data_IF_544553810816
#
_entry.id   IF_544553810816
#
_cell.length_a   1.000
_cell.length_b   1.000
_cell.length_c   1.000
_cell.angle_alpha   90.00
_cell.angle_beta   90.00
_cell.angle_gamma   90.00
#
_symmetry.space_group_name_H-M   'P 1'
#
loop_
_entity.id
_entity.type
_entity.pdbx_description
1 polymer ?
#
# COMPACT_ATOMS: atom_id res chain seq x y z
N UNK A 1 -29.57 9.22 32.16
CA UNK A 1 -28.53 9.35 31.59
C UNK A 1 -27.48 8.50 32.11
N UNK A 2 -27.41 8.10 32.97
CA UNK A 2 -26.73 6.85 34.07
C UNK A 2 -27.62 5.61 33.83
N UNK A 3 -29.00 5.94 33.57
CA UNK A 3 -30.09 4.77 33.37
C UNK A 3 -30.07 4.46 31.96
N UNK A 4 -29.26 5.20 31.18
CA UNK A 4 -29.10 4.84 29.63
C UNK A 4 -27.51 3.28 29.34
N UNK A 5 -27.17 3.40 30.45
CA UNK A 5 -25.81 2.55 30.62
C UNK A 5 -24.43 3.16 29.47
N UNK A 6 -24.87 4.22 29.13
CA UNK A 6 -23.68 5.56 28.61
C UNK A 6 -22.46 5.31 29.34
N UNK A 7 -21.27 4.62 29.57
CA UNK A 7 -19.90 5.18 29.99
C UNK A 7 -19.92 6.24 29.41
N UNK A 8 -19.88 7.54 29.42
CA UNK A 8 -19.36 8.95 29.31
C UNK A 8 -17.72 8.55 29.90
N UNK A 9 -16.75 8.39 28.71
CA UNK A 9 -15.45 8.89 28.89
C UNK A 9 -15.29 10.41 29.32
N UNK A 10 -14.58 10.63 30.75
CA UNK A 10 -14.42 11.48 31.77
C UNK A 10 -14.55 12.88 30.59
N UNK A 11 -14.96 13.71 30.68
CA UNK A 11 -15.00 15.08 30.25
C UNK A 11 -13.58 15.35 30.88
N UNK A 12 -12.36 16.29 30.23
CA UNK A 12 -11.74 16.57 31.04
C UNK A 12 -11.87 17.89 32.16
N UNK A 13 -11.65 17.91 33.40
CA UNK A 13 -12.22 18.43 34.25
C UNK A 13 -10.73 19.41 34.97
N UNK A 14 -11.19 20.52 35.06
CA UNK A 14 -10.16 21.69 35.48
C UNK A 14 -9.36 21.35 36.84
N UNK A 15 -10.06 20.11 37.25
CA UNK A 15 -10.03 19.71 38.73
C UNK A 15 -8.42 19.37 38.99
N UNK A 16 -7.72 17.98 38.02
CA UNK A 16 -6.64 17.38 38.13
C UNK A 16 -5.48 17.76 37.38
N UNK A 17 -4.30 18.63 37.72
CA UNK A 17 -3.35 18.63 36.66
C UNK A 17 -2.70 17.65 35.29
N UNK A 18 -2.89 15.92 36.44
CA UNK A 18 -2.27 15.10 35.49
C UNK A 18 -3.25 14.70 34.39
N UNK A 19 -4.59 15.14 34.23
CA UNK A 19 -5.49 14.99 32.80
C UNK A 19 -5.70 15.99 31.87
N UNK A 20 -5.30 17.12 32.59
CA UNK A 20 -4.80 18.26 31.68
C UNK A 20 -4.04 18.41 30.91
N UNK A 21 -2.79 18.23 30.80
CA UNK A 21 -1.56 18.20 29.92
C UNK A 21 -1.77 16.32 28.44
N UNK A 22 -2.67 15.51 29.28
CA UNK A 22 -3.06 14.85 28.38
C UNK A 22 -4.68 13.89 27.81
N UNK A 23 -4.59 14.60 26.92
CA UNK A 23 -5.95 14.15 26.18
C UNK A 23 -6.32 13.17 25.32
N UNK A 24 -7.69 12.23 25.14
CA UNK A 24 -7.87 11.65 24.17
C UNK A 24 -8.28 12.26 22.79
N UNK A 25 -7.90 12.01 21.46
CA UNK A 25 -8.74 12.45 20.34
C UNK A 25 -8.62 11.39 19.41
N UNK A 26 -10.58 11.58 19.35
CA UNK A 26 -10.50 10.29 17.91
C UNK A 26 -9.57 8.88 18.14
N UNK A 27 -9.31 8.62 19.00
CA UNK A 27 -8.70 7.32 19.55
C UNK A 27 -7.28 7.56 19.51
N UNK A 28 -6.28 8.69 19.62
CA UNK A 28 -5.13 9.20 20.30
C UNK A 28 -4.88 9.78 20.91
N UNK A 29 -3.60 9.68 21.41
CA UNK A 29 -3.37 10.27 22.88
C UNK A 29 -2.79 11.82 22.30
N UNK A 30 -3.15 12.74 23.06
CA UNK A 30 -3.08 14.33 22.37
C UNK A 30 -2.22 14.69 23.85
N UNK A 31 -1.09 15.03 23.83
CA UNK A 31 0.19 16.54 24.75
C UNK A 31 -0.58 17.89 24.52
N UNK A 32 -1.60 17.92 25.29
CA UNK A 32 -1.88 19.59 24.85
C UNK A 32 -1.06 20.66 25.21
N UNK A 33 0.13 20.43 25.81
CA UNK A 33 1.55 21.32 25.81
C UNK A 33 2.24 21.08 25.25
N UNK A 34 2.98 19.97 24.16
CA UNK A 34 3.89 20.25 23.35
C UNK A 34 2.79 20.24 21.81
N UNK A 35 1.77 19.83 22.20
CA UNK A 35 0.91 19.98 20.90
C UNK A 35 0.87 18.92 20.08
N UNK A 36 1.19 17.58 20.68
CA UNK A 36 1.32 16.27 19.96
C UNK A 36 0.60 15.13 20.07
N UNK A 37 0.35 14.22 19.15
CA UNK A 37 -0.15 12.91 18.85
C UNK A 37 0.80 11.86 19.32
N UNK A 38 0.52 10.94 19.68
CA UNK A 38 0.93 9.91 20.34
C UNK A 38 -0.41 8.65 20.32
N UNK A 39 0.29 7.37 19.55
CA UNK A 39 -0.48 6.59 19.45
C UNK A 39 -0.43 5.80 20.92
N UNK A 40 -1.83 4.75 21.51
CA UNK A 40 -1.69 4.25 23.15
C UNK A 40 -0.69 3.18 22.40
N UNK A 41 -0.15 2.56 23.59
CA UNK A 41 0.58 1.31 23.71
C UNK A 41 -0.43 0.11 24.21
N UNK A 42 -0.26 -1.00 23.64
CA UNK A 42 -1.14 -2.09 23.79
C UNK A 42 -0.88 -2.16 25.49
N UNK A 43 -1.96 -2.25 25.85
CA UNK A 43 -1.57 -2.46 28.09
C UNK A 43 -1.73 -4.05 28.11
N UNK A 44 -1.45 -4.71 27.15
CA UNK A 44 -1.59 -6.38 27.33
C UNK A 44 0.08 -6.57 26.72
N UNK A 45 0.53 -5.50 27.10
CA UNK A 45 2.34 -6.02 26.59
C UNK A 45 2.78 -6.21 27.96
N UNK A 46 3.06 -7.20 28.40
CA UNK A 46 4.05 -7.64 29.60
C UNK A 46 5.53 -8.26 29.39
N UNK A 47 6.32 -7.81 28.76
CA UNK A 47 7.69 -8.42 28.49
C UNK A 47 8.26 -9.58 29.99
N UNK A 48 7.54 -9.32 31.12
CA UNK A 48 8.47 -9.71 31.89
C UNK A 48 8.06 -11.33 31.88
N UNK A 49 6.22 -11.51 31.57
CA UNK A 49 5.52 -12.61 31.99
C UNK A 49 5.50 -13.77 30.89
N UNK A 50 6.32 -14.82 30.53
CA UNK A 50 6.36 -15.93 29.80
C UNK A 50 4.77 -16.62 29.40
N UNK A 51 3.54 -15.51 29.18
CA UNK A 51 2.41 -16.15 28.66
C UNK A 51 2.95 -16.73 26.92
N UNK A 52 2.29 -17.67 26.88
CA UNK A 52 2.30 -18.33 25.70
C UNK A 52 1.69 -17.41 24.71
N UNK A 53 1.99 -17.33 23.33
CA UNK A 53 1.61 -16.21 22.46
C UNK A 53 0.97 -17.39 21.21
N UNK A 54 -0.22 -17.00 21.33
CA UNK A 54 -1.43 -17.72 19.88
C UNK A 54 -1.51 -16.26 19.10
N UNK A 55 -1.95 -17.17 18.27
CA UNK A 55 -2.71 -16.28 16.77
C UNK A 55 -3.74 -15.15 17.63
N UNK A 56 -4.77 -15.56 18.63
CA UNK A 56 -5.33 -14.53 18.90
C UNK A 56 -4.69 -13.25 19.62
N UNK A 57 -3.74 -13.78 20.33
CA UNK A 57 -2.82 -12.90 21.13
C UNK A 57 -2.05 -11.68 20.18
N UNK A 58 -1.51 -12.01 18.96
CA UNK A 58 -0.78 -11.77 18.31
C UNK A 58 -1.93 -10.38 17.50
N UNK A 59 -2.78 -11.12 16.92
CA UNK A 59 -3.60 -10.19 16.21
C UNK A 59 -4.75 -9.21 17.21
N UNK A 60 -4.42 -9.44 18.55
CA UNK A 60 -5.22 -8.39 19.66
C UNK A 60 -4.02 -7.18 19.52
N UNK A 61 -2.70 -7.63 19.80
CA UNK A 61 -1.74 -6.53 19.88
C UNK A 61 -2.09 -5.49 18.52
N UNK A 62 -1.83 -6.37 17.11
CA UNK A 62 -1.54 -5.80 16.13
C UNK A 62 -3.12 -4.77 16.01
N UNK A 63 -4.21 -4.83 16.39
CA UNK A 63 -4.95 -4.27 16.05
C UNK A 63 -5.08 -3.50 17.26
N UNK A 64 -4.66 -3.44 18.62
CA UNK A 64 -5.08 -2.50 19.92
C UNK A 64 -3.97 -1.11 19.36
N UNK A 65 -3.28 -1.01 18.61
CA UNK A 65 -2.52 -0.08 18.22
C UNK A 65 -3.94 0.60 17.20
N UNK A 66 -4.24 1.96 17.32
CA UNK A 66 -5.19 2.59 16.65
C UNK A 66 -4.46 3.88 15.90
N UNK A 67 -3.89 3.66 14.34
CA UNK A 67 -3.18 4.67 13.91
C UNK A 67 -3.71 4.79 12.43
N UNK A 68 -4.75 5.69 12.48
CA UNK A 68 -5.20 6.54 11.83
C UNK A 68 -4.46 7.43 10.57
N UNK A 69 -3.31 7.74 11.42
CA UNK A 69 -2.53 8.51 10.38
C UNK A 69 -1.21 7.52 9.64
N UNK A 70 -1.44 6.31 10.28
CA UNK A 70 0.15 5.50 9.75
C UNK A 70 1.74 5.38 10.23
N UNK A 71 1.76 6.76 10.97
CA UNK A 71 3.25 6.72 11.14
C UNK A 71 4.24 5.61 11.94
N UNK A 72 2.84 4.61 12.78
CA UNK A 72 3.43 3.61 13.69
C UNK A 72 3.35 2.38 12.16
N UNK A 73 3.30 2.40 11.22
CA UNK A 73 3.25 1.13 10.39
C UNK A 73 4.73 0.69 10.23
N UNK A 74 5.62 1.25 10.66
CA UNK A 74 6.89 0.68 10.46
C UNK A 74 7.10 -0.70 11.50
N UNK A 75 6.61 0.28 12.52
CA UNK A 75 6.80 -0.64 13.94
C UNK A 75 5.72 -1.89 13.89
N UNK A 76 4.55 -2.13 13.21
CA UNK A 76 4.06 -3.08 12.66
C UNK A 76 4.10 -3.89 11.72
N UNK A 77 4.70 -3.70 11.26
CA UNK A 77 5.33 -4.43 10.18
C UNK A 77 5.66 -6.00 10.50
N UNK A 78 6.48 -6.18 11.53
CA UNK A 78 7.00 -7.36 12.27
C UNK A 78 6.07 -8.42 12.17
N UNK A 79 4.86 -7.69 13.22
CA UNK A 79 3.41 -8.49 14.52
C UNK A 79 3.06 -8.91 12.63
N UNK A 80 2.79 -7.97 11.85
CA UNK A 80 1.85 -8.04 10.77
C UNK A 80 2.20 -9.61 9.46
N UNK A 81 3.80 -9.42 9.81
CA UNK A 81 4.23 -10.34 9.23
C UNK A 81 4.35 -11.84 9.41
N UNK A 82 4.65 -11.68 10.85
CA UNK A 82 3.91 -12.74 11.58
C UNK A 82 2.80 -13.58 11.74
N UNK A 83 1.83 -12.95 11.48
CA UNK A 83 0.82 -13.44 11.59
C UNK A 83 -0.31 -13.83 10.07
N UNK A 84 0.60 -13.56 9.13
CA UNK A 84 0.50 -13.75 7.79
C UNK A 84 1.43 -15.07 7.88
N UNK A 85 2.54 -15.12 8.10
CA UNK A 85 3.08 -16.59 8.76
C UNK A 85 2.46 -17.64 9.39
N UNK A 86 1.84 -17.02 10.63
CA UNK A 86 0.84 -17.87 11.37
C UNK A 86 -0.25 -18.52 10.30
N UNK A 87 -0.62 -18.01 9.49
CA UNK A 87 -1.85 -18.17 8.67
C UNK A 87 -1.66 -19.00 7.86
N UNK A 88 -0.13 -18.47 7.34
CA UNK A 88 0.34 -19.72 6.08
C UNK A 88 0.78 -20.91 6.40
N UNK A 89 0.97 -21.14 7.89
CA UNK A 89 1.29 -22.12 8.98
C UNK A 89 0.08 -23.18 9.35
N UNK A 90 -1.18 -22.43 8.86
CA UNK A 90 -2.34 -23.05 9.43
C UNK A 90 -2.95 -23.15 10.69
N UNK A 91 -1.91 -22.33 11.12
CA UNK A 91 -1.58 -22.75 12.99
C UNK A 91 -3.26 -22.30 13.37
N UNK A 92 -3.67 -23.10 14.53
CA UNK A 92 -5.04 -22.77 15.15
C UNK A 92 -5.06 -21.42 15.97
N UNK A 93 -6.80 -20.81 16.16
CA UNK A 93 -6.59 -19.63 16.51
C UNK A 93 -5.98 -19.13 18.25
N UNK A 94 -5.90 -20.82 19.16
CA UNK A 94 -5.83 -20.74 20.73
C UNK A 94 -4.50 -21.75 20.82
N UNK A 95 -3.91 -22.04 19.74
CA UNK A 95 -2.61 -22.76 19.52
C UNK A 95 -1.93 -21.95 19.31
N UNK A 96 -0.23 -22.39 19.89
CA UNK A 96 1.03 -21.68 20.68
C UNK A 96 1.41 -21.59 18.96
N UNK A 97 2.00 -20.29 19.06
CA UNK A 97 3.03 -20.46 17.85
C UNK A 97 4.16 -21.24 18.00
N UNK A 98 4.75 -21.42 16.85
CA UNK A 98 5.87 -22.21 17.21
C UNK A 98 6.99 -21.67 17.84
N UNK A 99 8.06 -21.60 17.83
CA UNK A 99 9.19 -21.40 18.79
C UNK A 99 9.60 -19.98 17.55
N UNK A 100 10.28 -20.68 16.74
CA UNK A 100 11.06 -19.76 15.71
C UNK A 100 9.68 -18.04 15.60
N UNK A 101 8.27 -18.22 15.56
CA UNK A 101 7.54 -16.80 15.26
C UNK A 101 7.34 -16.61 16.62
N UNK A 102 7.37 -17.07 18.27
CA UNK A 102 7.54 -16.68 19.04
C UNK A 102 8.99 -15.83 19.49
N UNK A 103 9.90 -16.45 19.11
CA UNK A 103 11.00 -16.37 19.58
C UNK A 103 11.33 -14.06 18.81
N UNK A 104 10.69 -14.26 16.96
CA UNK A 104 10.58 -13.25 16.58
C UNK A 104 9.46 -11.79 17.08
N UNK A 105 8.58 -12.57 17.82
CA UNK A 105 7.19 -11.76 18.49
C UNK A 105 7.79 -11.16 19.78
N UNK A 106 8.54 -11.91 20.54
CA UNK A 106 9.35 -11.56 21.74
C UNK A 106 10.32 -10.25 21.12
N UNK A 107 10.61 -11.02 20.63
CA UNK A 107 12.37 -9.61 20.21
C UNK A 107 11.67 -8.23 19.97
N UNK A 108 10.52 -8.23 18.65
CA UNK A 108 9.71 -7.06 18.63
C UNK A 108 9.07 -6.46 19.94
N UNK A 109 8.24 -7.31 20.37
CA UNK A 109 7.81 -6.72 21.87
C UNK A 109 8.67 -5.94 22.24
N UNK A 110 9.45 -6.27 22.66
CA UNK A 110 10.96 -5.45 23.66
C UNK A 110 11.31 -4.25 22.88
N UNK A 111 10.98 -3.83 21.95
CA UNK A 111 11.25 -2.73 20.72
C UNK A 111 9.73 -1.84 21.06
N UNK A 112 8.59 -2.13 21.42
CA UNK A 112 7.61 -2.08 21.62
C UNK A 112 7.24 -0.45 22.12
N UNK A 113 8.12 -0.20 23.59
CA UNK A 113 8.24 1.10 24.37
C UNK A 113 9.32 1.94 23.78
N UNK A 114 9.80 1.80 22.66
CA UNK A 114 9.92 3.04 21.37
C UNK A 114 9.10 3.44 20.27
N UNK A 115 7.95 3.01 20.47
CA UNK A 115 6.88 3.56 20.18
C UNK A 115 5.88 4.67 20.84
N UNK A 116 6.25 4.75 21.98
CA UNK A 116 5.85 6.02 22.72
C UNK A 116 6.75 7.26 22.57
N UNK A 117 7.61 7.19 21.82
CA UNK A 117 8.98 8.42 21.50
C UNK A 117 7.85 8.71 19.87
N UNK A 118 6.93 8.25 19.51
CA UNK A 118 6.25 8.00 18.14
C UNK A 118 5.22 9.21 17.91
N UNK A 119 5.74 10.67 17.65
CA UNK A 119 4.90 11.68 17.90
C UNK A 119 4.91 12.33 16.59
N UNK A 120 3.81 13.29 16.57
CA UNK A 120 2.82 14.31 15.54
C UNK A 120 2.85 15.10 15.42
N UNK A 121 2.98 16.50 15.39
CA UNK A 121 2.59 17.81 15.61
C UNK A 121 1.09 17.25 15.13
N UNK A 122 0.28 17.60 16.10
CA UNK A 122 -1.62 17.82 15.52
C UNK A 122 -1.55 18.95 14.46
N UNK A 123 -1.02 20.24 15.02
CA UNK A 123 -1.62 21.00 14.04
C UNK A 123 -0.47 20.97 12.40
N UNK A 124 -0.64 21.04 11.71
CA UNK A 124 -0.78 20.95 10.12
C UNK A 124 0.18 22.66 9.93
N UNK A 125 -0.88 23.29 10.59
CA UNK A 125 -0.13 25.25 9.73
C UNK A 125 -0.39 25.94 11.23
N UNK A 126 1.10 26.65 11.05
CA UNK A 126 0.90 27.63 12.06
C UNK A 126 0.41 29.22 11.81
N UNK A 127 0.65 29.39 10.57
CA UNK A 127 -0.11 30.34 9.87
C UNK A 127 -0.72 30.36 8.58
N UNK A 128 -1.82 31.21 8.28
CA UNK A 128 -1.85 31.35 7.28
C UNK A 128 -1.60 30.92 5.72
N UNK A 129 -1.15 29.85 5.42
CA UNK A 129 0.27 29.92 4.17
C UNK A 129 -0.44 29.76 3.26
N UNK A 130 -0.28 30.35 1.91
CA UNK A 130 -0.39 30.89 0.57
C UNK A 130 -0.26 29.78 -0.52
N UNK A 131 0.63 28.95 -0.30
CA UNK A 131 1.35 27.60 -1.02
C UNK A 131 1.92 26.84 -0.33
N UNK A 132 1.44 25.23 -0.54
CA UNK A 132 1.81 24.10 -0.30
C UNK A 132 2.44 23.41 -1.14
N UNK A 133 2.89 21.92 -1.29
CA UNK A 133 3.72 21.49 -2.38
C UNK A 133 3.37 19.97 -1.19
N UNK A 134 2.73 19.30 -2.43
CA UNK A 134 2.49 17.70 -1.91
C UNK A 134 3.25 16.54 -2.39
N UNK A 135 4.12 15.87 -1.65
CA UNK A 135 5.14 15.11 -1.82
C UNK A 135 4.59 13.78 -1.58
N UNK A 136 4.67 12.57 -2.37
CA UNK A 136 4.07 11.21 -2.21
C UNK A 136 5.18 10.49 -2.64
N UNK A 137 5.75 9.55 -1.71
CA UNK A 137 6.88 8.64 -1.49
C UNK A 137 6.12 6.97 -1.88
N UNK A 138 6.46 6.55 -2.90
CA UNK A 138 6.02 5.00 -2.46
C UNK A 138 7.22 3.82 -2.74
N UNK A 139 6.99 2.83 -2.03
CA UNK A 139 8.33 1.89 -2.53
C UNK A 139 7.27 0.70 -1.90
N UNK A 140 8.51 -0.24 -2.66
CA UNK A 140 7.70 -1.76 -2.47
C UNK A 140 9.25 -2.80 -1.92
N UNK A 141 9.00 -3.55 -1.35
CA UNK A 141 9.80 -5.13 -0.99
C UNK A 141 8.41 -6.27 -1.52
N UNK A 142 9.56 -7.68 -1.15
CA UNK A 142 9.39 -8.44 -1.26
C UNK A 142 7.81 -9.16 -0.04
N UNK A 143 7.94 -8.20 0.55
CA UNK A 143 6.88 -8.67 2.10
C UNK A 143 6.29 -7.56 2.40
N UNK A 144 6.21 -5.98 1.80
CA UNK A 144 5.12 -4.86 1.69
C UNK A 144 5.67 -3.80 0.81
N UNK A 145 4.04 -3.44 0.78
CA UNK A 145 4.40 -2.32 -0.35
C UNK A 145 3.42 -0.82 0.49
N UNK A 146 4.19 0.34 0.51
CA UNK A 146 4.27 1.25 1.25
C UNK A 146 3.69 2.81 0.50
N UNK A 147 3.06 3.40 1.14
CA UNK A 147 3.30 5.26 0.56
C UNK A 147 3.34 5.65 1.56
N UNK A 148 3.47 6.53 1.86
CA UNK A 148 3.99 8.29 2.49
C UNK A 148 3.66 9.65 2.15
N UNK A 149 2.88 10.40 2.28
CA UNK A 149 2.17 11.80 1.90
C UNK A 149 2.67 12.80 2.40
N UNK A 150 3.91 13.61 2.68
CA UNK A 150 3.90 14.73 3.09
C UNK A 150 3.07 16.02 2.52
N UNK A 151 3.32 16.92 3.52
CA UNK A 151 3.03 18.50 3.18
C UNK A 151 4.58 19.20 3.32
N UNK A 152 4.74 19.72 2.27
CA UNK A 152 6.21 20.79 1.97
C UNK A 152 4.94 22.54 2.34
N UNK A 153 5.52 23.12 3.23
CA UNK A 153 5.31 24.33 3.12
C UNK A 153 6.68 25.39 3.60
N UNK A 154 6.95 26.60 2.25
CA UNK A 154 7.72 27.43 2.19
C UNK A 154 7.26 28.33 2.75
N UNK A 155 7.62 29.02 3.95
CA UNK A 155 7.55 30.84 4.09
C UNK A 155 8.18 32.03 4.40
N UNK A 156 8.53 32.69 4.22
CA UNK A 156 9.28 33.64 4.74
C UNK A 156 10.66 32.69 4.33
N UNK A 157 11.75 32.08 3.73
CA UNK A 157 12.64 30.97 4.32
C UNK A 157 12.98 29.74 4.91
N UNK A 158 11.66 30.00 5.69
CA UNK A 158 11.86 29.02 6.68
C UNK A 158 11.02 27.43 6.24
N UNK A 159 11.54 26.55 6.01
CA UNK A 159 11.06 25.17 5.31
C UNK A 159 9.87 24.31 6.56
N UNK A 160 8.73 23.87 6.21
CA UNK A 160 8.59 22.84 7.09
C UNK A 160 7.95 21.25 6.35
N UNK A 161 8.19 20.73 6.60
CA UNK A 161 7.76 19.21 5.99
C UNK A 161 7.05 18.72 7.34
N UNK A 162 5.49 18.03 7.11
CA UNK A 162 4.69 17.65 7.71
C UNK A 162 4.55 16.08 7.40
N UNK A 163 4.28 14.99 7.69
CA UNK A 163 3.63 13.90 7.46
C UNK A 163 2.20 13.66 7.31
N UNK A 164 1.57 13.74 6.28
CA UNK A 164 -0.20 14.03 6.76
C UNK A 164 -0.76 12.25 6.63
N UNK A 165 -0.22 11.65 6.45
CA UNK A 165 -0.66 9.99 5.80
C UNK A 165 0.44 9.07 5.54
N UNK A 166 0.03 7.89 6.00
CA UNK A 166 0.78 6.77 5.35
C UNK A 166 -0.25 5.74 5.26
N UNK A 167 0.29 4.82 4.05
CA UNK A 167 -0.48 3.50 4.40
C UNK A 167 0.47 2.45 3.92
N UNK A 168 0.36 1.39 4.86
CA UNK A 168 1.19 0.19 4.60
C UNK A 168 0.56 -0.72 4.43
N UNK A 169 0.78 -1.98 3.08
CA UNK A 169 -0.08 -2.95 2.90
C UNK A 169 1.44 -4.04 2.70
N UNK A 170 1.16 -5.34 3.22
CA UNK A 170 1.79 -6.99 3.54
C UNK A 170 1.20 -7.18 1.86
N UNK A 171 2.64 -7.66 1.12
CA UNK A 171 2.72 -8.50 -0.45
C UNK A 171 1.79 -9.48 0.05
N UNK A 172 0.92 -9.92 -0.82
CA UNK A 172 0.03 -10.76 -1.25
C UNK A 172 0.51 -12.05 -0.60
N UNK A 173 -0.10 -13.05 -0.05
CA UNK A 173 0.05 -14.58 0.20
C UNK A 173 0.86 -15.24 -1.21
N UNK A 174 0.29 -14.52 -2.18
CA UNK A 174 0.62 -15.19 -3.62
C UNK A 174 1.64 -14.62 -3.93
N UNK A 175 2.48 -15.44 -4.75
CA UNK A 175 4.42 -14.72 -5.07
C UNK A 175 3.97 -13.62 -6.17
N UNK A 176 4.33 -12.79 -5.82
CA UNK A 176 3.71 -11.17 -6.74
C UNK A 176 5.20 -10.80 -7.25
N UNK A 177 5.75 -10.29 -8.59
CA UNK A 177 6.86 -9.64 -8.66
C UNK A 177 6.85 -8.35 -7.93
N UNK A 178 8.35 -7.64 -8.26
CA UNK A 178 8.63 -6.79 -7.29
C UNK A 178 8.12 -5.81 -8.04
N UNK A 179 7.82 -5.10 -9.51
CA UNK A 179 7.42 -4.24 -9.99
C UNK A 179 6.08 -4.45 -9.93
N UNK A 180 5.51 -5.40 -9.92
CA UNK A 180 4.11 -5.53 -9.73
C UNK A 180 3.46 -4.93 -8.42
N UNK A 181 4.52 -5.02 -7.43
CA UNK A 181 4.20 -4.67 -5.62
C UNK A 181 4.39 -2.99 -5.75
N UNK A 182 5.41 -2.84 -6.74
CA UNK A 182 5.83 -1.00 -6.92
C UNK A 182 4.60 -0.76 -7.72
N UNK A 183 3.79 -1.06 -8.07
CA UNK A 183 2.58 -0.50 -9.49
C UNK A 183 1.28 -0.55 -8.52
N UNK A 184 1.49 -1.64 -7.21
CA UNK A 184 0.20 -1.43 -5.98
C UNK A 184 0.76 -0.44 -5.44
N UNK A 185 1.81 -0.45 -4.88
CA UNK A 185 2.38 0.88 -3.96
C UNK A 185 1.92 2.58 -4.74
N UNK A 186 2.10 2.47 -6.30
CA UNK A 186 1.49 3.55 -6.47
C UNK A 186 0.40 3.83 -6.54
N UNK A 187 -0.14 3.07 -7.00
CA UNK A 187 -1.75 2.70 -6.91
C UNK A 187 -2.56 3.26 -6.12
N UNK A 188 -1.53 2.75 -4.71
CA UNK A 188 -2.06 3.40 -3.42
C UNK A 188 -1.87 4.55 -2.70
N UNK A 189 -0.57 4.92 -3.81
CA UNK A 189 -0.04 6.40 -3.66
C UNK A 189 -1.49 7.67 -4.20
N UNK A 190 -1.41 7.15 -5.82
CA UNK A 190 -2.63 8.04 -6.30
C UNK A 190 -4.01 7.93 -5.63
N UNK A 191 -4.80 7.07 -4.98
CA UNK A 191 -5.51 7.04 -4.00
C UNK A 191 -5.45 7.70 -2.77
N UNK A 192 -4.48 7.73 -2.24
CA UNK A 192 -4.07 9.24 -1.23
C UNK A 192 -3.86 10.12 -1.43
N UNK A 193 -3.43 10.77 -2.34
CA UNK A 193 -3.55 11.69 -3.11
C UNK A 193 -5.09 12.28 -3.74
N UNK A 194 -5.64 11.60 -4.14
CA UNK A 194 -6.89 11.73 -4.61
C UNK A 194 -7.73 12.23 -2.84
N UNK A 195 -7.71 11.29 -2.13
CA UNK A 195 -7.85 11.55 -0.76
C UNK A 195 -7.68 12.84 0.28
N UNK A 196 -6.36 13.06 0.28
CA UNK A 196 -5.78 14.57 0.46
C UNK A 196 -6.21 16.06 -0.40
N UNK A 197 -6.39 15.51 -1.23
CA UNK A 197 -6.82 16.37 -2.29
C UNK A 197 -8.38 16.86 -1.71
N UNK A 198 -9.03 16.41 -1.81
CA UNK A 198 -10.29 16.26 -1.77
C UNK A 198 -10.57 17.12 0.02
N UNK A 199 -9.50 17.06 0.95
CA UNK A 199 -9.79 17.60 1.97
C UNK A 199 -9.12 18.86 2.05
N UNK A 200 -8.07 18.98 1.93
CA UNK A 200 -6.82 20.01 1.71
C UNK A 200 -7.21 21.08 0.49
N UNK A 201 -7.19 20.80 -0.94
CA UNK A 201 -8.33 21.68 -1.40
C UNK A 201 -6.87 22.47 -2.01
N UNK A 202 -5.46 22.65 -1.22
CA UNK A 202 -4.59 24.09 -1.07
C UNK A 202 -3.21 23.43 -1.57
N UNK A 203 -3.02 22.47 -1.85
CA UNK A 203 -1.72 21.52 -2.50
C UNK A 203 -1.39 22.51 -4.20
N UNK A 204 -0.83 23.37 -4.43
CA UNK A 204 -0.16 23.87 -5.66
C UNK A 204 0.49 23.12 -6.59
N UNK A 205 0.97 22.21 -5.73
CA UNK A 205 2.14 21.18 -7.08
C UNK A 205 1.89 20.29 -6.23
N UNK A 206 1.84 18.49 -6.53
CA UNK A 206 1.94 17.65 -5.72
C UNK A 206 3.07 16.66 -7.08
N UNK A 207 3.75 16.35 -6.22
CA UNK A 207 5.22 15.36 -6.95
C UNK A 207 5.32 13.82 -6.30
N UNK A 208 5.03 13.05 -7.09
CA UNK A 208 5.21 11.14 -6.91
C UNK A 208 6.92 11.23 -6.96
N UNK A 209 7.22 10.41 -5.66
CA UNK A 209 8.44 9.53 -5.64
C UNK A 209 8.93 8.14 -5.59
N UNK A 210 9.10 7.18 -6.60
CA UNK A 210 8.87 6.52 -6.55
C UNK A 210 10.98 5.57 -7.01
N UNK A 211 10.90 4.27 -6.85
CA UNK A 211 11.75 3.64 -7.45
C UNK A 211 11.76 2.69 -9.03
N UNK A 212 10.90 3.05 -9.23
CA UNK A 212 10.32 2.51 -10.92
C UNK A 212 9.21 4.10 -11.57
N UNK A 213 9.79 3.79 -12.58
CA UNK A 213 9.15 5.39 -13.70
C UNK A 213 7.46 5.07 -13.66
N UNK A 214 6.88 6.13 -14.49
CA UNK A 214 6.21 6.46 -15.13
C UNK A 214 5.79 8.25 -15.34
N UNK A 215 6.64 8.83 -15.93
CA UNK A 215 6.38 10.48 -16.44
C UNK A 215 6.30 11.50 -15.64
N UNK A 216 5.64 11.14 -14.22
CA UNK A 216 5.28 12.19 -13.20
C UNK A 216 6.17 12.53 -11.77
N UNK A 217 6.79 11.18 -12.11
CA UNK A 217 7.67 9.97 -10.79
C UNK A 217 9.07 10.81 -10.65
N UNK A 218 9.35 10.60 -9.53
CA UNK A 218 11.18 11.39 -9.39
C UNK A 218 11.46 10.31 -8.73
N UNK A 219 13.11 9.72 -9.05
CA UNK A 219 13.15 8.54 -8.39
C UNK A 219 14.38 9.13 -7.25
N UNK A 220 14.07 8.38 -5.87
CA UNK A 220 14.55 8.68 -4.47
C UNK A 220 15.96 7.27 -4.34
N UNK A 221 17.26 7.70 -3.78
CA UNK A 221 17.55 6.45 -3.51
C UNK A 221 17.09 5.95 -1.92
N UNK A 222 17.19 4.21 -1.64
CA UNK A 222 16.37 3.98 -0.86
C UNK A 222 17.03 4.13 0.70
N UNK A 223 18.41 4.13 0.27
CA UNK A 223 18.78 5.12 1.77
C UNK A 223 18.38 5.92 2.01
N UNK A 224 17.73 6.68 1.38
CA UNK A 224 17.21 8.42 2.24
C UNK A 224 15.70 8.17 1.66
N UNK A 225 15.19 7.09 1.53
CA UNK A 225 13.51 7.17 0.96
C UNK A 225 12.93 7.16 2.25
N UNK A 226 11.79 7.52 3.01
CA UNK A 226 11.13 7.73 4.48
C UNK A 226 10.69 6.12 4.48
N UNK A 227 10.03 5.69 3.55
CA UNK A 227 10.02 4.49 3.19
C UNK A 227 10.24 3.10 3.92
N UNK A 228 11.69 3.41 3.45
CA UNK A 228 13.05 2.53 4.13
C UNK A 228 13.59 2.77 5.39
N UNK A 229 13.16 4.05 5.90
CA UNK A 229 13.71 3.98 7.08
C UNK A 229 13.31 4.02 8.54
N UNK A 230 13.99 2.77 9.03
CA UNK A 230 13.42 2.07 10.31
C UNK A 230 14.35 2.80 11.33
N UNK A 231 15.16 3.90 11.06
CA UNK A 231 16.42 3.84 12.33
C UNK A 231 16.06 5.04 12.92
N UNK A 232 15.51 6.31 12.17
CA UNK A 232 15.00 7.49 12.19
C UNK A 232 13.64 7.70 12.65
N UNK A 233 13.38 9.03 12.65
CA UNK A 233 11.67 9.74 13.04
C UNK A 233 11.67 10.15 10.97
N UNK A 234 11.26 8.74 10.62
CA UNK A 234 11.08 8.77 9.23
C UNK A 234 9.82 9.46 8.76
N UNK A 235 8.94 9.82 10.01
CA UNK A 235 8.03 10.44 9.14
C UNK A 235 7.73 12.18 9.77
N UNK A 236 9.34 12.91 9.94
CA UNK A 236 9.37 14.21 9.81
C UNK A 236 9.98 14.40 8.23
N UNK A 237 9.81 13.38 7.16
CA UNK A 237 10.66 13.92 6.60
C UNK A 237 12.23 13.73 5.65
N UNK A 238 12.44 13.27 4.39
CA UNK A 238 14.20 13.26 4.69
C UNK A 238 14.59 14.96 4.60
N UNK A 239 15.60 14.77 4.65
CA UNK A 239 16.40 15.92 5.12
C UNK A 239 16.52 17.13 3.86
N UNK A 240 16.74 16.49 2.44
CA UNK A 240 16.78 17.31 1.16
C UNK A 240 15.45 18.00 1.20
N UNK A 241 14.40 17.30 1.64
CA UNK A 241 13.14 18.05 1.59
C UNK A 241 13.14 19.34 1.82
N UNK A 242 13.73 19.57 2.74
CA UNK A 242 14.05 21.24 3.45
C UNK A 242 14.77 21.99 2.38
N UNK A 243 15.53 21.74 1.39
CA UNK A 243 16.10 22.43 0.56
C UNK A 243 15.42 22.80 -0.29
N UNK A 244 15.86 23.68 -1.27
CA UNK A 244 15.35 24.07 -2.62
C UNK A 244 14.96 22.96 -3.49
N UNK A 245 14.24 23.38 -4.50
CA UNK A 245 13.56 22.40 -5.32
C UNK A 245 14.95 22.17 -6.47
N UNK A 246 15.47 23.07 -6.67
CA UNK A 246 16.89 22.77 -7.63
C UNK A 246 17.62 21.85 -6.98
N UNK A 247 17.70 21.62 -5.67
CA UNK A 247 18.83 20.49 -4.83
C UNK A 247 18.18 19.11 -4.73
N UNK A 248 16.84 18.92 -4.85
CA UNK A 248 16.30 17.67 -4.79
C UNK A 248 16.80 16.97 -5.91
N UNK A 249 16.32 15.73 -5.38
CA UNK A 249 17.16 14.47 -6.60
C UNK A 249 16.62 14.18 -7.89
N UNK A 250 17.27 14.41 -8.77
CA UNK A 250 16.73 14.52 -10.06
C UNK A 250 17.79 13.56 -10.91
N UNK A 251 16.41 12.38 -10.87
CA UNK A 251 17.62 11.15 -11.81
C UNK A 251 17.24 11.30 -13.42
N UNK A 252 18.02 11.25 -13.79
CA UNK A 252 18.43 11.31 -15.33
C UNK A 252 17.67 9.85 -15.71
N UNK A 253 16.64 9.76 -16.84
CA UNK A 253 16.36 8.51 -17.19
C UNK A 253 17.22 7.53 -17.50
N UNK A 254 16.78 6.51 -17.30
CA UNK A 254 17.17 4.88 -17.96
C UNK A 254 16.25 4.43 -18.33
N UNK A 255 16.30 4.34 -19.61
CA UNK A 255 14.69 3.48 -20.24
C UNK A 255 15.79 2.58 -20.54
N UNK A 256 15.52 1.37 -19.77
CA UNK A 256 16.03 -0.46 -20.04
C UNK A 256 15.37 -0.66 -20.31
N UNK A 257 14.28 -0.75 -21.64
CA UNK A 257 12.92 -1.72 -21.52
C UNK A 257 13.11 -2.80 -21.26
N UNK A 258 14.63 -3.56 -21.12
CA UNK A 258 14.43 -5.16 -21.53
C UNK A 258 13.68 -5.70 -19.73
N UNK A 259 13.80 -5.04 -18.78
CA UNK A 259 12.70 -5.64 -17.31
C UNK A 259 11.45 -5.54 -17.50
N UNK A 260 10.94 -4.35 -18.44
CA UNK A 260 9.21 -4.24 -18.87
C UNK A 260 9.04 -5.54 -19.48
N UNK A 261 9.71 -5.78 -20.96
CA UNK A 261 9.41 -7.33 -21.15
C UNK A 261 9.56 -8.36 -20.74
N UNK A 262 9.98 -8.75 -19.75
CA UNK A 262 10.58 -9.88 -19.14
C UNK A 262 8.73 -10.02 -17.92
N UNK A 263 8.51 -8.98 -18.14
CA UNK A 263 6.72 -8.98 -17.05
C UNK A 263 5.90 -8.91 -18.02
N UNK A 264 5.69 -8.94 -19.43
CA UNK A 264 4.75 -8.58 -20.48
C UNK A 264 4.12 -10.43 -20.48
N UNK A 265 3.09 -10.68 -19.99
CA UNK A 265 2.29 -11.77 -20.36
C UNK A 265 2.66 -11.88 -21.73
N UNK A 266 2.95 -13.20 -22.40
CA UNK A 266 2.35 -13.55 -23.55
C UNK A 266 1.01 -13.30 -24.12
N UNK A 267 0.57 -12.31 -24.77
CA UNK A 267 -0.34 -12.25 -24.68
C UNK A 267 -0.33 -13.17 -26.19
N UNK A 268 -1.52 -14.41 -26.15
CA UNK A 268 -1.49 -15.02 -27.15
C UNK A 268 -2.33 -14.08 -28.22
N UNK A 269 -1.98 -13.05 -29.20
CA UNK A 269 -3.01 -12.80 -29.98
C UNK A 269 -2.67 -13.66 -31.24
N UNK A 270 -4.34 -13.73 -31.09
CA UNK A 270 -4.75 -14.65 -32.26
C UNK A 270 -4.86 -13.85 -33.46
N UNK A 271 -3.68 -13.46 -34.55
CA UNK A 271 -3.85 -13.03 -35.64
C UNK A 271 -4.91 -13.28 -36.75
N UNK A 272 -5.71 -12.24 -36.39
CA UNK A 272 -6.61 -12.15 -37.72
C UNK A 272 -5.94 -11.19 -38.74
N UNK A 273 -5.36 -11.78 -39.06
CA UNK A 273 -4.82 -11.39 -40.43
C UNK A 273 -5.53 -11.76 -41.36
N UNK A 274 -6.14 -10.40 -41.46
CA UNK A 274 -6.67 -10.37 -42.96
C UNK A 274 -6.16 -9.52 -44.32
N UNK A 275 -5.14 -10.07 -44.54
CA UNK A 275 -4.47 -9.91 -45.36
C UNK A 275 -3.57 -10.94 -45.95
N UNK A 276 -3.32 -11.26 -47.43
CA UNK A 276 -2.95 -12.10 -48.27
C UNK A 276 -4.11 -13.42 -48.08
N UNK A 277 -4.67 -13.67 -49.29
CA UNK A 277 -5.00 -15.08 -50.06
C UNK A 277 -4.61 -15.95 -49.64
N UNK A 278 -4.26 -16.88 -48.48
CA UNK A 278 -3.97 -18.12 -48.50
C UNK A 278 -5.19 -18.65 -49.21
N UNK A 279 -4.67 -19.76 -50.41
CA UNK A 279 -5.73 -20.48 -51.12
C UNK A 279 -5.84 -21.51 -50.41
N UNK A 280 -7.36 -21.37 -49.97
CA UNK A 280 -7.67 -22.72 -49.15
C UNK A 280 -6.59 -24.27 -49.32
N UNK A 281 -6.36 -24.04 -50.54
CA UNK A 281 -5.54 -25.81 -50.78
C UNK A 281 -4.42 -25.68 -50.17
N UNK A 282 -3.34 -24.68 -49.77
CA UNK A 282 -2.27 -24.69 -49.15
C UNK A 282 -2.34 -24.84 -47.94
N UNK A 283 -3.42 -25.16 -46.81
CA UNK A 283 -3.63 -25.68 -45.86
C UNK A 283 -3.18 -26.69 -45.95
N UNK A 284 -3.82 -27.85 -46.99
CA UNK A 284 -4.01 -28.82 -46.93
C UNK A 284 -2.82 -29.73 -46.99
N UNK A 285 -1.88 -28.81 -47.40
CA UNK A 285 -0.20 -29.28 -47.53
C UNK A 285 0.88 -29.22 -45.82
N UNK A 286 0.18 -28.84 -44.39
CA UNK A 286 0.43 -29.12 -43.03
C UNK A 286 0.05 -30.75 -42.68
N UNK A 287 -0.70 -31.60 -43.99
CA UNK A 287 -1.48 -32.63 -43.22
C UNK A 287 -0.84 -34.11 -43.78
N UNK A 288 -0.56 -34.81 -42.60
CA UNK A 288 0.38 -35.72 -43.28
C UNK A 288 -0.55 -36.74 -43.81
N UNK A 289 -1.96 -36.48 -43.67
CA UNK A 289 -2.88 -37.93 -43.72
C UNK A 289 -3.84 -37.35 -44.13
N UNK A 290 -4.85 -38.25 -45.66
CA UNK A 290 -5.67 -37.63 -46.12
C UNK A 290 -6.92 -37.75 -45.25
N UNK A 291 -7.08 -38.99 -44.61
CA UNK A 291 -8.29 -39.06 -43.70
C UNK A 291 -7.94 -37.63 -42.39
N UNK A 292 -7.42 -37.15 -42.22
CA UNK A 292 -7.56 -36.10 -41.27
C UNK A 292 -7.74 -34.94 -42.13
N UNK A 293 -7.57 -34.45 -43.55
CA UNK A 293 -7.80 -33.81 -44.28
C UNK A 293 -9.33 -33.70 -44.22
N UNK A 294 -9.99 -34.98 -44.92
CA UNK A 294 -11.44 -34.87 -45.43
C UNK A 294 -12.12 -34.88 -43.62
N UNK A 295 -11.64 -34.75 -42.41
CA UNK A 295 -12.33 -34.73 -41.52
C UNK A 295 -12.33 -33.75 -40.83
N UNK A 296 -11.31 -33.04 -40.86
CA UNK A 296 -11.44 -31.21 -40.49
C UNK A 296 -12.30 -30.19 -41.93
N UNK A 297 -11.85 -31.08 -43.19
CA UNK A 297 -12.60 -30.04 -44.11
C UNK A 297 -14.16 -30.43 -43.55
N UNK A 298 -14.77 -31.70 -43.36
CA UNK A 298 -16.28 -31.96 -43.16
C UNK A 298 -16.80 -31.17 -41.76
N UNK A 299 -16.18 -31.14 -40.52
CA UNK A 299 -16.23 -30.64 -39.44
C UNK A 299 -16.76 -28.77 -39.82
N UNK A 300 -14.90 -27.99 -40.90
CA UNK A 300 -15.60 -26.64 -41.13
C UNK A 300 -16.81 -26.51 -42.18
N UNK A 301 -17.19 -27.38 -42.81
CA UNK A 301 -18.29 -27.66 -43.85
C UNK A 301 -19.81 -27.20 -42.81
N UNK A 302 -19.33 -28.94 -41.76
CA UNK A 302 -20.83 -28.60 -40.82
C UNK A 302 -21.10 -27.70 -40.11
N UNK A 303 -19.68 -26.56 -39.61
CA UNK A 303 -20.26 -25.63 -38.80
C UNK A 303 -20.50 -24.52 -39.71
N UNK A 304 -19.79 -24.02 -40.97
CA UNK A 304 -20.52 -23.08 -41.84
C UNK A 304 -22.05 -23.65 -42.12
N UNK A 305 -22.31 -24.71 -42.28
CA UNK A 305 -23.48 -25.13 -42.78
C UNK A 305 -24.91 -24.82 -41.12
N UNK A 306 -24.05 -25.11 -40.10
CA UNK A 306 -24.69 -24.54 -38.78
C UNK A 306 -25.05 -23.39 -38.88
N UNK A 307 -23.60 -22.55 -39.04
CA UNK A 307 -24.33 -21.19 -38.78
C UNK A 307 -25.32 -20.55 -40.10
N UNK A 308 -25.00 -20.83 -41.70
CA UNK A 308 -25.89 -20.55 -42.27
C UNK A 308 -27.58 -21.07 -42.16
N UNK A 309 -27.76 -22.14 -41.31
CA UNK A 309 -29.36 -22.28 -41.10
C UNK A 309 -29.79 -21.69 -40.07
N UNK A 310 -28.73 -21.39 -38.82
CA UNK A 310 -28.88 -20.04 -37.84
C UNK A 310 -29.75 -18.72 -38.29
N UNK A 311 -28.97 -18.24 -39.55
CA UNK A 311 -28.95 -17.01 -40.23
C UNK A 311 -30.50 -17.22 -40.80
N UNK A 312 -31.17 -18.15 -41.53
CA UNK A 312 -32.50 -18.09 -41.90
C UNK A 312 -33.36 -18.29 -40.58
N UNK A 313 -33.16 -18.48 -39.50
CA UNK A 313 -34.12 -18.82 -38.54
C UNK A 313 -34.38 -17.44 -38.27
N UNK A 314 -33.03 -16.68 -37.95
CA UNK A 314 -33.36 -15.51 -37.36
C UNK A 314 -34.04 -14.37 -38.05
N UNK A 315 -33.96 -14.62 -39.50
CA UNK A 315 -34.41 -13.89 -40.49
C UNK A 315 -36.03 -14.03 -40.74
N UNK A 316 -36.67 -15.40 -40.09
CA UNK A 316 -37.77 -15.39 -40.13
C UNK A 316 -38.23 -15.36 -38.85
N UNK A 317 -37.94 -14.65 -37.34
CA UNK A 317 -38.29 -14.26 -36.57
C UNK A 317 -38.28 -12.67 -36.55
N UNK A 318 -37.88 -11.68 -37.13
CA UNK A 318 -37.84 -10.30 -37.73
C UNK A 318 -38.81 -9.70 -38.62
N UNK A 319 -39.70 -10.70 -39.24
CA UNK A 319 -40.92 -10.43 -39.94
C UNK A 319 -42.08 -10.88 -39.42
#
# INVERSE_FOLDING_TARGET
MKEGAFELRCWASNDSKEDQDMQMVLGLSWDVVSDELSCKLPSNLDCTQERPVTKRVLLSVINSVYDPIGFTAPALLLPKLLMQEAWRGKIGWDEVLPVELEHKYRLWEKTMHLMSKCTIPRRFFAENYDDFTLHIFTDASAYAYATCAFLRCEFKGQVTVKLIAAKARLAPMKKSTIPRLELLGAALGARLVETVHSILRTASKTYFWDLTNIDDWRHVPGEVNPADLLKSKWWEGPGWLYSDEESWPCSEVSETPYEAFLERRKTVVTNLATGNEVRFGDRFLYFSSYKKILRMTAYVLRFCNNIKRNSKLVNSLLM
#
